data_IF_541203354102
#
_entry.id   IF_541203354102
#
_cell.length_a   1.000
_cell.length_b   1.000
_cell.length_c   1.000
_cell.angle_alpha   90.00
_cell.angle_beta   90.00
_cell.angle_gamma   90.00
#
_symmetry.space_group_name_H-M   'P 1'
#
loop_
_entity.id
_entity.type
_entity.pdbx_description
1 polymer ?
#
# COMPACT_ATOMS: atom_id res chain seq x y z
N UNK A 1 19.58 7.28 -43.29
CA UNK A 1 18.90 6.09 -42.93
C UNK A 1 19.26 4.99 -43.00
N UNK A 2 19.68 3.80 -41.84
CA UNK A 2 19.79 2.43 -41.78
C UNK A 2 19.77 1.72 -41.14
N UNK A 3 19.04 0.45 -41.89
CA UNK A 3 18.02 -0.41 -41.19
C UNK A 3 18.95 -1.44 -40.55
N UNK A 4 19.32 -1.90 -39.83
CA UNK A 4 19.79 -3.50 -39.23
C UNK A 4 19.04 -4.53 -38.77
N UNK A 5 18.79 -5.20 -38.88
CA UNK A 5 17.87 -6.41 -38.71
C UNK A 5 18.60 -7.08 -37.09
N UNK A 6 17.89 -7.37 -36.51
CA UNK A 6 17.64 -8.04 -35.01
C UNK A 6 17.01 -8.87 -35.20
N UNK A 7 17.31 -10.57 -34.24
CA UNK A 7 16.64 -11.43 -34.06
C UNK A 7 16.02 -11.32 -32.36
N UNK A 8 14.80 -11.62 -32.16
CA UNK A 8 14.98 -11.36 -30.47
C UNK A 8 15.54 -13.21 -29.82
N UNK A 9 16.20 -12.86 -28.36
CA UNK A 9 16.91 -13.58 -27.79
C UNK A 9 16.07 -14.70 -27.05
N UNK A 10 15.15 -14.99 -26.88
CA UNK A 10 14.23 -15.83 -26.45
C UNK A 10 14.10 -17.39 -27.69
N UNK A 11 14.78 -16.92 -28.65
CA UNK A 11 14.73 -18.41 -29.57
C UNK A 11 15.37 -19.64 -28.92
N UNK A 12 15.62 -19.46 -27.91
CA UNK A 12 16.50 -21.02 -27.06
C UNK A 12 15.34 -22.03 -26.23
N UNK A 13 14.16 -21.33 -25.92
CA UNK A 13 13.11 -22.62 -25.85
C UNK A 13 11.97 -22.47 -26.19
N UNK A 14 11.13 -21.77 -27.20
CA UNK A 14 10.02 -21.89 -28.63
C UNK A 14 10.49 -21.79 -29.82
N UNK A 15 10.02 -22.35 -30.57
CA UNK A 15 10.04 -22.27 -32.02
C UNK A 15 9.69 -21.12 -32.65
N UNK A 16 9.08 -20.23 -32.28
CA UNK A 16 8.73 -19.04 -32.87
C UNK A 16 9.99 -18.15 -32.77
N UNK A 17 10.76 -17.74 -34.00
CA UNK A 17 11.92 -16.57 -34.22
C UNK A 17 11.24 -15.44 -35.15
N UNK A 18 11.20 -14.19 -34.17
CA UNK A 18 10.98 -12.85 -34.91
C UNK A 18 12.26 -12.30 -35.25
N UNK A 19 11.85 -11.82 -36.32
CA UNK A 19 13.09 -10.87 -37.05
C UNK A 19 12.16 -9.59 -36.62
N UNK A 20 13.20 -8.43 -36.39
CA UNK A 20 12.35 -7.31 -36.53
C UNK A 20 13.97 -6.20 -37.13
N UNK A 21 13.41 -5.15 -37.97
CA UNK A 21 14.06 -4.26 -38.26
C UNK A 21 14.54 -2.75 -37.34
N UNK A 22 15.67 -2.47 -37.20
CA UNK A 22 15.46 -1.13 -36.43
C UNK A 22 16.30 0.00 -37.28
N UNK A 23 15.62 1.07 -37.65
CA UNK A 23 15.63 2.31 -38.25
C UNK A 23 17.11 3.31 -37.62
N UNK A 24 18.42 3.45 -37.53
CA UNK A 24 19.31 4.07 -37.17
C UNK A 24 20.01 5.07 -37.78
N UNK A 25 20.25 5.98 -37.02
CA UNK A 25 21.23 7.24 -37.58
C UNK A 25 22.70 7.09 -37.24
N UNK A 26 23.94 7.39 -38.17
CA UNK A 26 25.26 6.77 -37.96
C UNK A 26 25.93 8.00 -37.83
N UNK A 27 26.42 8.39 -36.58
CA UNK A 27 27.35 10.15 -35.90
C UNK A 27 28.64 9.56 -36.30
N UNK A 28 29.51 10.37 -36.95
CA UNK A 28 31.12 10.93 -36.74
C UNK A 28 31.85 11.53 -34.95
N UNK A 29 31.71 10.16 -34.25
CA UNK A 29 32.47 10.82 -32.94
C UNK A 29 33.41 11.43 -33.36
N UNK A 30 34.46 10.97 -34.16
CA UNK A 30 35.58 11.71 -34.62
C UNK A 30 35.48 12.97 -34.78
N UNK A 31 34.31 13.73 -35.22
CA UNK A 31 33.89 15.20 -36.03
C UNK A 31 32.83 15.59 -34.43
N UNK A 32 33.11 14.82 -34.06
CA UNK A 32 31.39 15.33 -32.84
C UNK A 32 30.39 15.27 -32.90
N UNK A 33 30.22 15.05 -33.69
CA UNK A 33 28.45 14.58 -34.13
C UNK A 33 28.16 13.91 -32.63
N UNK A 34 27.00 14.23 -32.34
CA UNK A 34 26.33 13.37 -30.99
C UNK A 34 25.02 13.30 -31.80
N UNK A 35 24.39 12.09 -30.72
CA UNK A 35 23.00 11.60 -30.95
C UNK A 35 21.93 13.00 -30.54
N UNK A 36 20.66 13.15 -31.16
CA UNK A 36 19.65 13.89 -30.79
C UNK A 36 19.39 13.34 -29.70
N UNK A 37 18.67 15.02 -28.84
CA UNK A 37 17.83 14.54 -27.45
C UNK A 37 16.51 13.24 -27.40
N UNK A 38 16.24 12.96 -28.65
CA UNK A 38 15.06 11.69 -28.84
C UNK A 38 15.62 10.63 -29.01
N UNK A 39 17.45 10.15 -29.47
CA UNK A 39 18.19 9.20 -29.54
C UNK A 39 18.76 8.75 -28.74
N UNK A 40 18.98 7.82 -28.34
CA UNK A 40 19.91 6.92 -27.88
C UNK A 40 21.08 6.37 -28.43
N UNK A 41 22.44 6.69 -28.09
CA UNK A 41 23.64 6.33 -28.10
C UNK A 41 24.06 5.04 -27.93
N UNK A 42 23.82 3.81 -28.68
CA UNK A 42 24.45 2.47 -28.92
C UNK A 42 25.98 2.29 -28.51
N UNK A 43 26.87 3.31 -28.33
CA UNK A 43 28.61 3.23 -28.36
C UNK A 43 29.05 2.83 -29.46
N UNK A 44 28.58 2.13 -30.63
CA UNK A 44 29.06 2.25 -31.68
C UNK A 44 28.95 2.90 -32.95
N UNK A 45 28.96 4.17 -32.51
CA UNK A 45 28.56 5.19 -33.33
C UNK A 45 26.99 5.73 -34.40
N UNK A 46 26.34 4.39 -33.94
CA UNK A 46 25.19 4.71 -34.13
C UNK A 46 24.06 5.12 -32.93
N UNK A 47 22.97 5.71 -33.41
CA UNK A 47 21.78 6.73 -32.85
C UNK A 47 20.41 5.78 -32.76
N UNK A 48 19.93 5.23 -31.80
CA UNK A 48 18.46 4.62 -32.38
C UNK A 48 17.42 5.84 -31.31
N UNK A 49 15.93 5.44 -31.74
CA UNK A 49 14.89 6.21 -31.43
C UNK A 49 14.89 5.63 -30.14
N UNK A 50 15.20 6.47 -28.72
CA UNK A 50 14.63 6.27 -27.33
C UNK A 50 13.66 5.65 -27.18
N UNK A 51 12.65 5.05 -27.83
CA UNK A 51 11.44 4.18 -27.59
C UNK A 51 11.90 2.69 -27.61
N UNK A 52 12.91 2.91 -28.39
CA UNK A 52 13.82 1.56 -28.58
C UNK A 52 14.90 1.12 -27.60
N UNK A 53 14.34 1.48 -26.74
CA UNK A 53 15.41 1.13 -25.48
C UNK A 53 14.59 0.53 -24.64
N UNK A 54 14.97 -0.82 -24.09
CA UNK A 54 14.69 -1.23 -22.50
C UNK A 54 13.13 -2.45 -23.56
N UNK A 55 12.87 -2.39 -24.59
CA UNK A 55 11.89 -2.89 -25.31
C UNK A 55 11.43 -4.29 -25.86
N UNK A 56 12.76 -5.33 -24.93
CA UNK A 56 13.04 -6.49 -24.98
C UNK A 56 13.64 -6.67 -26.87
N UNK A 57 14.47 -6.03 -27.18
CA UNK A 57 14.54 -6.41 -28.82
C UNK A 57 16.15 -6.04 -28.81
N UNK A 58 17.23 -6.58 -29.27
CA UNK A 58 18.79 -5.85 -29.28
C UNK A 58 18.85 -4.80 -30.77
N UNK A 59 18.54 -3.33 -30.01
CA UNK A 59 18.65 -2.86 -30.93
C UNK A 59 19.91 -1.78 -30.84
N UNK A 60 20.27 -2.00 -30.40
CA UNK A 60 22.30 -1.77 -30.26
C UNK A 60 23.18 -3.00 -30.53
N UNK A 61 24.23 -3.06 -30.75
CA UNK A 61 25.40 -3.92 -30.73
C UNK A 61 25.48 -4.73 -29.15
N UNK A 62 25.70 -5.67 -28.53
CA UNK A 62 25.88 -6.68 -27.21
C UNK A 62 24.28 -6.09 -26.07
N UNK A 63 23.43 -5.95 -26.65
CA UNK A 63 22.15 -5.59 -26.66
C UNK A 63 22.05 -4.51 -25.20
N UNK A 64 23.08 -3.25 -25.68
CA UNK A 64 23.29 -2.07 -25.00
C UNK A 64 22.03 -1.02 -24.70
N UNK A 65 21.43 -1.32 -25.34
CA UNK A 65 19.99 -0.46 -25.17
C UNK A 65 19.20 -1.77 -24.05
N UNK A 66 19.44 -2.69 -23.90
CA UNK A 66 18.76 -3.53 -22.39
C UNK A 66 19.32 -3.72 -21.45
N UNK A 67 20.90 -3.27 -21.94
CA UNK A 67 21.60 -3.62 -20.41
C UNK A 67 21.13 -3.15 -18.70
N UNK A 68 20.71 -3.82 -18.32
CA UNK A 68 19.78 -3.79 -16.93
C UNK A 68 20.50 -3.08 -15.96
N UNK A 69 21.53 -2.95 -16.47
CA UNK A 69 22.92 -2.52 -15.13
C UNK A 69 23.08 -0.82 -15.28
N UNK A 70 22.87 -0.74 -17.16
CA UNK A 70 23.21 0.61 -16.86
C UNK A 70 22.10 1.84 -17.92
N UNK A 71 21.53 1.25 -18.50
CA UNK A 71 20.81 1.28 -19.86
C UNK A 71 19.08 1.53 -19.23
N UNK A 72 19.20 -0.03 -18.88
CA UNK A 72 17.47 0.53 -18.40
C UNK A 72 17.19 0.96 -17.29
N UNK A 73 16.04 1.74 -16.93
CA UNK A 73 15.33 1.43 -15.51
C UNK A 73 15.41 -0.29 -14.93
N UNK A 74 15.54 -0.75 -13.40
CA UNK A 74 15.14 -1.42 -12.62
C UNK A 74 13.91 -1.56 -12.79
N UNK A 75 12.90 -3.07 -12.80
CA UNK A 75 11.92 -3.09 -13.16
C UNK A 75 11.28 -2.79 -11.52
N UNK A 76 10.02 -1.82 -11.57
CA UNK A 76 9.63 -1.46 -10.45
C UNK A 76 8.31 -2.68 -9.96
N UNK A 77 8.52 -3.66 -9.81
CA UNK A 77 8.30 -4.58 -9.26
C UNK A 77 8.40 -5.49 -7.55
N UNK A 78 7.45 -5.49 -7.20
CA UNK A 78 7.48 -5.76 -5.93
C UNK A 78 6.60 -7.16 -5.38
N UNK A 79 7.28 -8.33 -4.42
CA UNK A 79 6.33 -9.19 -4.05
C UNK A 79 6.26 -9.09 -2.58
N UNK A 80 4.97 -9.05 -2.24
CA UNK A 80 4.35 -9.27 -0.79
C UNK A 80 3.35 -10.30 -0.31
N UNK A 81 4.00 -11.13 0.80
CA UNK A 81 3.21 -12.12 1.21
C UNK A 81 3.40 -11.84 2.39
N UNK A 82 2.10 -12.44 2.98
CA UNK A 82 1.97 -12.99 4.74
C UNK A 82 0.96 -12.18 4.99
N UNK A 83 0.20 -12.07 6.33
CA UNK A 83 -0.82 -12.06 6.77
C UNK A 83 -1.58 -10.43 6.53
N UNK A 84 -0.46 -9.73 6.91
CA UNK A 84 -0.67 -8.29 6.53
C UNK A 84 0.98 -7.38 5.79
N UNK A 85 0.65 -6.38 5.38
CA UNK A 85 1.61 -5.64 5.12
C UNK A 85 1.79 -4.43 4.63
N UNK A 86 2.84 -3.13 4.71
CA UNK A 86 2.83 -2.30 4.18
C UNK A 86 3.11 -1.85 2.85
N UNK A 87 2.71 -0.82 1.79
CA UNK A 87 3.01 -0.64 0.88
C UNK A 87 2.77 1.30 0.89
N UNK A 88 4.14 1.37 0.29
CA UNK A 88 4.59 3.24 0.34
C UNK A 88 5.43 3.60 -0.96
N UNK A 89 4.60 4.84 -1.31
CA UNK A 89 5.18 5.22 -2.47
C UNK A 89 6.91 5.74 -2.19
N UNK A 90 7.76 5.76 -0.81
CA UNK A 90 9.27 5.19 -0.72
C UNK A 90 9.39 3.73 -0.41
N UNK A 91 8.76 3.38 -0.80
CA UNK A 91 9.59 1.61 -0.99
C UNK A 91 10.36 1.70 -2.69
N UNK A 92 10.03 2.77 -3.58
CA UNK A 92 10.32 2.65 -4.80
C UNK A 92 11.88 3.36 -4.67
N UNK A 93 12.56 2.61 -5.16
CA UNK A 93 14.11 3.53 -5.30
C UNK A 93 14.29 4.39 -5.90
N UNK A 94 15.16 5.56 -5.16
CA UNK A 94 14.97 7.02 -5.31
C UNK A 94 15.73 6.90 -6.36
N UNK A 95 16.54 5.83 -6.84
CA UNK A 95 17.31 6.07 -8.14
C UNK A 95 16.76 5.70 -9.31
N UNK A 96 15.67 5.21 -8.92
CA UNK A 96 14.48 4.74 -10.34
C UNK A 96 13.40 5.99 -10.39
N UNK A 97 12.98 6.49 -9.39
CA UNK A 97 12.92 7.57 -9.51
C UNK A 97 13.47 9.09 -9.59
N UNK A 98 14.01 9.13 -9.59
CA UNK A 98 15.60 9.92 -10.54
C UNK A 98 15.08 10.01 -11.90
N UNK A 99 15.71 8.59 -12.27
CA UNK A 99 15.76 8.32 -13.49
C UNK A 99 14.35 8.75 -14.16
N UNK A 100 13.47 7.97 -13.74
CA UNK A 100 12.10 8.22 -14.62
C UNK A 100 11.68 10.20 -14.97
N UNK A 101 11.72 11.03 -13.79
CA UNK A 101 12.32 12.52 -13.66
C UNK A 101 12.94 12.93 -14.57
N UNK A 102 13.86 12.88 -14.96
CA UNK A 102 15.56 13.63 -15.72
C UNK A 102 15.27 12.65 -16.91
N UNK A 103 14.82 11.59 -17.17
CA UNK A 103 14.37 10.80 -18.77
C UNK A 103 13.05 11.34 -18.91
N UNK A 104 12.31 12.13 -18.44
CA UNK A 104 11.08 12.38 -18.71
C UNK A 104 9.80 11.57 -19.31
N UNK A 105 10.48 10.37 -18.30
CA UNK A 105 9.83 8.70 -18.73
C UNK A 105 8.58 8.41 -17.31
N UNK A 106 7.72 7.62 -17.92
CA UNK A 106 6.65 7.27 -16.76
C UNK A 106 7.25 6.35 -16.24
N UNK A 107 6.70 6.35 -14.91
CA UNK A 107 6.58 5.55 -13.90
C UNK A 107 5.89 4.26 -13.50
N UNK A 108 6.60 3.19 -13.46
CA UNK A 108 4.86 2.20 -13.79
C UNK A 108 5.53 0.95 -12.65
N UNK A 109 5.15 1.28 -11.19
CA UNK A 109 5.19 0.26 -10.30
C UNK A 109 4.18 -1.02 -10.08
N UNK A 110 4.28 -2.10 -9.27
CA UNK A 110 3.34 -3.12 -9.76
C UNK A 110 3.66 -3.74 -8.45
N UNK A 111 3.05 -4.07 -7.05
CA UNK A 111 3.11 -4.56 -6.04
C UNK A 111 2.30 -5.59 -6.34
N UNK A 112 2.83 -7.21 -6.08
CA UNK A 112 2.04 -8.69 -6.48
C UNK A 112 1.56 -9.14 -4.95
N UNK A 113 0.79 -8.76 -4.78
CA UNK A 113 0.56 -9.37 -3.00
C UNK A 113 -0.29 -11.21 -3.17
N UNK A 114 0.43 -11.70 -2.47
CA UNK A 114 -0.24 -13.19 -2.53
C UNK A 114 -0.32 -13.61 -1.06
N UNK A 115 -1.38 -14.08 -0.98
CA UNK A 115 -1.91 -14.42 0.94
C UNK A 115 -2.20 -16.47 0.93
N UNK A 116 -1.91 -16.90 2.06
CA UNK A 116 -2.41 -18.32 2.27
C UNK A 116 -3.57 -18.62 1.17
N UNK A 117 -3.62 -19.50 0.40
CA UNK A 117 -4.77 -19.77 0.02
C UNK A 117 -6.14 -20.00 1.14
N UNK A 118 -7.69 -20.01 0.69
CA UNK A 118 -8.14 -19.64 1.67
C UNK A 118 -8.78 -18.27 1.94
N UNK A 119 -7.66 -17.34 2.27
CA UNK A 119 -7.48 -15.95 2.55
C UNK A 119 -8.17 -15.35 1.26
N UNK A 120 -8.76 -14.17 1.69
CA UNK A 120 -8.45 -12.63 0.79
C UNK A 120 -7.80 -11.38 1.11
N UNK A 121 -7.99 -10.60 0.68
CA UNK A 121 -7.19 -9.21 0.63
C UNK A 121 -7.97 -8.09 0.62
N UNK A 122 -7.84 -7.52 1.87
CA UNK A 122 -8.27 -6.08 2.46
C UNK A 122 -7.23 -5.37 1.88
N UNK A 123 -7.80 -3.99 1.25
CA UNK A 123 -6.94 -2.71 1.12
C UNK A 123 -7.25 -1.64 2.15
N UNK A 124 -6.64 -1.25 2.79
CA UNK A 124 -6.65 -0.11 3.69
C UNK A 124 -5.52 1.16 3.50
N UNK A 125 -6.33 2.23 2.25
CA UNK A 125 -5.45 3.64 2.65
C UNK A 125 -5.51 4.33 3.83
N UNK A 126 -4.03 4.60 4.38
CA UNK A 126 -3.97 5.52 5.08
C UNK A 126 -3.58 6.89 4.70
N UNK A 127 -2.90 7.10 3.73
CA UNK A 127 -2.55 7.96 2.94
C UNK A 127 -2.98 8.14 1.84
N UNK A 128 -3.35 9.08 0.76
CA UNK A 128 -3.60 8.97 -0.23
C UNK A 128 -3.44 10.34 -1.12
N UNK A 129 -2.80 10.86 -1.90
CA UNK A 129 -2.53 12.08 -2.23
C UNK A 129 -1.83 11.84 -3.57
N UNK A 130 -1.83 12.12 -4.86
CA UNK A 130 -1.75 11.80 -5.73
C UNK A 130 -1.22 13.36 -6.69
N UNK A 131 -0.10 13.57 -7.33
CA UNK A 131 0.25 14.94 -7.58
C UNK A 131 -1.20 15.81 -8.44
N UNK A 132 -1.28 15.15 -9.33
CA UNK A 132 -2.36 14.98 -10.60
C UNK A 132 -3.80 14.94 -10.26
N UNK A 133 -4.76 14.78 -9.32
CA UNK A 133 -5.71 14.31 -9.09
C UNK A 133 -6.59 14.84 -9.94
N UNK A 134 -7.73 13.89 -10.38
CA UNK A 134 -8.67 13.64 -10.99
C UNK A 134 -8.18 13.75 -12.69
N UNK A 135 -6.79 13.68 -12.59
CA UNK A 135 -6.04 13.23 -14.10
C UNK A 135 -5.90 12.05 -14.15
N UNK A 136 -6.68 11.16 -14.41
CA UNK A 136 -6.32 9.82 -14.68
C UNK A 136 -5.30 9.59 -15.53
N UNK A 137 -5.12 9.87 -16.33
CA UNK A 137 -3.90 10.09 -17.99
C UNK A 137 -2.96 10.56 -17.15
N UNK A 138 -2.01 11.23 -16.21
CA UNK A 138 -1.10 11.68 -15.82
C UNK A 138 -0.83 10.49 -14.58
N UNK A 139 -1.58 10.34 -13.69
CA UNK A 139 -1.48 9.48 -12.37
C UNK A 139 -2.51 8.63 -12.12
N UNK A 140 -2.85 7.55 -11.80
CA UNK A 140 -3.68 6.91 -10.32
C UNK A 140 -2.89 5.85 -10.18
N UNK A 141 -3.39 5.28 -9.37
CA UNK A 141 -3.45 3.87 -8.57
C UNK A 141 -4.41 2.71 -9.50
N UNK A 142 -4.28 1.28 -9.93
CA UNK A 142 -5.06 0.55 -10.12
C UNK A 142 -4.76 -0.69 -9.41
N UNK A 143 -6.14 -1.63 -9.40
CA UNK A 143 -6.06 -2.64 -8.63
C UNK A 143 -6.69 -3.56 -9.38
N UNK A 144 -6.12 -4.60 -9.38
CA UNK A 144 -6.79 -6.05 -9.77
C UNK A 144 -6.79 -7.12 -8.93
N UNK A 145 -7.67 -7.93 -9.73
CA UNK A 145 -7.47 -9.56 -8.47
C UNK A 145 -6.07 -10.51 -9.41
N UNK A 146 -6.56 -11.08 -10.12
CA UNK A 146 -5.72 -12.50 -10.43
C UNK A 146 -4.97 -12.32 -11.43
N UNK A 147 -5.70 -11.39 -12.81
CA UNK A 147 -4.52 -10.79 -13.65
C UNK A 147 -4.53 -9.39 -14.19
N UNK A 148 -3.31 -9.24 -14.21
CA UNK A 148 -2.99 -7.51 -14.48
C UNK A 148 -3.54 -7.19 -16.63
N UNK A 149 -4.80 -7.86 -16.60
CA UNK A 149 -5.68 -7.28 -17.79
C UNK A 149 -6.47 -6.40 -17.88
N UNK A 150 -6.01 -5.21 -18.84
CA UNK A 150 -6.67 -4.18 -18.75
C UNK A 150 -8.49 -4.00 -18.88
N UNK A 151 -8.97 -5.27 -19.27
CA UNK A 151 -10.14 -5.68 -18.76
C UNK A 151 -10.52 -6.34 -18.10
N UNK A 152 -9.65 -6.59 -17.16
CA UNK A 152 -10.27 -7.21 -16.03
C UNK A 152 -9.34 -5.95 -14.33
N UNK A 153 -9.69 -4.77 -15.23
CA UNK A 153 -9.11 -3.38 -13.86
C UNK A 153 -10.44 -3.55 -12.97
N UNK A 154 -10.41 -4.14 -11.96
CA UNK A 154 -11.42 -3.88 -10.73
C UNK A 154 -11.79 -2.38 -10.66
N UNK A 155 -10.32 -1.70 -10.12
CA UNK A 155 -10.50 -0.05 -9.43
C UNK A 155 -9.54 0.87 -10.44
N UNK A 156 -9.55 1.83 -10.41
CA UNK A 156 -9.06 2.91 -11.31
C UNK A 156 -9.47 3.86 -9.75
N UNK A 157 -8.24 3.95 -9.25
CA UNK A 157 -7.82 5.78 -8.64
C UNK A 157 -7.34 6.96 -8.72
N UNK A 158 -7.77 7.89 -9.60
CA UNK A 158 -7.11 9.15 -9.42
C UNK A 158 -7.80 10.09 -9.07
N UNK A 159 -9.10 9.96 -8.18
CA UNK A 159 -9.60 11.21 -7.48
C UNK A 159 -9.34 11.15 -6.48
N UNK A 160 -9.41 12.08 -5.72
CA UNK A 160 -9.00 13.01 -4.24
C UNK A 160 -9.46 12.13 -3.13
N UNK A 161 -10.60 11.54 -3.61
CA UNK A 161 -10.64 10.20 -2.49
C UNK A 161 -10.86 8.90 -2.97
N UNK A 162 -10.28 7.81 -2.04
CA UNK A 162 -10.28 6.41 -2.46
C UNK A 162 -10.99 5.71 -1.14
N UNK A 163 -11.81 4.35 -1.51
CA UNK A 163 -12.10 3.86 -0.91
C UNK A 163 -11.64 2.25 -0.74
N UNK A 164 -12.00 1.60 0.87
CA UNK A 164 -10.60 0.49 0.68
C UNK A 164 -11.48 -0.75 0.07
N UNK A 165 -10.31 -1.62 -0.90
CA UNK A 165 -11.02 -2.47 -1.43
C UNK A 165 -10.93 -4.10 -1.38
N UNK A 166 -11.72 -4.99 -1.09
CA UNK A 166 -11.93 -6.56 -0.95
C UNK A 166 -11.47 -7.12 -2.12
N UNK A 167 -10.67 -8.10 -2.16
CA UNK A 167 -10.13 -8.95 -3.19
C UNK A 167 -11.16 -10.54 -3.11
N UNK A 168 -11.51 -10.80 -4.03
CA UNK A 168 -12.07 -12.41 -4.58
C UNK A 168 -11.29 -13.34 -4.40
N UNK A 169 -9.55 -13.17 -4.39
CA UNK A 169 -8.90 -14.36 -4.59
C UNK A 169 -7.68 -13.84 -3.39
N UNK A 170 -6.75 -14.87 -3.12
CA UNK A 170 -6.10 -15.09 -2.46
C UNK A 170 -4.97 -14.47 -3.17
N UNK A 171 -4.94 -13.63 -4.42
CA UNK A 171 -4.10 -12.81 -5.13
C UNK A 171 -4.26 -11.72 -5.45
N UNK A 172 -3.59 -10.10 -5.56
CA UNK A 172 -4.65 -9.26 -5.68
C UNK A 172 -2.76 -8.07 -6.66
N UNK A 173 -3.09 -7.42 -7.81
CA UNK A 173 -2.02 -6.31 -7.75
C UNK A 173 -2.80 -4.59 -7.76
N UNK A 174 -1.29 -4.32 -7.09
CA UNK A 174 -1.97 -2.73 -7.26
C UNK A 174 -0.68 -2.27 -8.15
N UNK A 175 -1.41 -1.02 -9.22
CA UNK A 175 -0.53 -0.92 -10.20
C UNK A 175 -0.10 0.96 -10.01
N UNK A 176 0.96 1.34 -9.90
CA UNK A 176 1.12 2.86 -9.50
C UNK A 176 1.53 3.50 -10.73
N UNK A 177 0.66 4.09 -11.08
CA UNK A 177 1.51 4.92 -12.88
C UNK A 177 1.44 6.34 -12.38
N UNK A 178 2.33 7.10 -12.89
CA UNK A 178 2.58 8.34 -13.25
C UNK A 178 3.79 8.84 -14.43
N UNK A 179 3.32 10.00 -14.54
CA UNK A 179 4.24 10.63 -15.99
C UNK A 179 4.96 11.54 -14.80
N UNK A 180 6.21 12.15 -15.71
CA UNK A 180 7.31 12.20 -15.04
C UNK A 180 6.63 13.73 -14.69
N UNK A 181 6.23 14.10 -14.52
CA UNK A 181 5.49 15.42 -13.76
C UNK A 181 4.60 15.38 -12.83
N UNK A 182 3.96 14.19 -13.00
CA UNK A 182 3.07 13.50 -11.78
C UNK A 182 3.85 12.31 -10.65
N UNK A 183 5.20 12.27 -10.78
CA UNK A 183 5.95 11.97 -9.68
C UNK A 183 5.87 12.64 -8.35
N UNK A 184 6.26 13.54 -8.62
CA UNK A 184 6.48 14.59 -7.45
C UNK A 184 5.53 14.87 -6.65
N UNK A 185 5.88 15.04 -5.49
CA UNK A 185 5.09 14.93 -4.53
C UNK A 185 3.28 14.21 -3.74
N UNK A 186 3.46 13.16 -5.33
CA UNK A 186 2.64 11.86 -4.76
C UNK A 186 3.24 11.10 -3.71
N UNK A 187 2.19 10.97 -2.67
CA UNK A 187 2.44 9.83 -1.71
C UNK A 187 1.17 9.09 -1.27
N UNK A 188 1.36 7.73 -1.02
CA UNK A 188 0.61 7.03 -0.31
C UNK A 188 0.81 6.52 0.11
N UNK A 189 -0.26 5.75 1.18
CA UNK A 189 0.12 4.37 2.37
C UNK A 189 -0.98 3.52 2.09
N UNK A 190 -0.44 2.10 1.97
CA UNK A 190 -1.68 1.39 1.74
C UNK A 190 -1.11 0.28 2.79
N UNK A 191 -2.49 -0.65 3.60
CA UNK A 191 -1.74 -1.86 4.31
C UNK A 191 -2.88 -2.70 3.19
N UNK A 192 -2.52 -3.72 3.42
CA UNK A 192 -2.61 -5.01 2.90
C UNK A 192 -3.19 -6.20 4.31
N UNK A 193 -4.37 -7.19 4.22
CA UNK A 193 -4.86 -7.30 5.34
C UNK A 193 -5.12 -8.69 4.42
N UNK A 194 -4.48 -10.01 4.93
CA UNK A 194 -5.40 -11.41 4.96
C UNK A 194 -6.61 -11.37 5.85
N UNK A 195 -7.65 -11.73 5.55
CA UNK A 195 -8.74 -11.91 5.78
C UNK A 195 -9.78 -13.57 5.41
N UNK A 196 -9.69 -14.14 6.01
CA UNK A 196 -11.05 -15.30 6.10
C UNK A 196 -12.44 -14.67 6.04
N UNK A 197 -13.27 -14.45 4.76
CA UNK A 197 -14.61 -14.40 4.68
C UNK A 197 -15.51 -15.28 5.94
N UNK A 198 -16.51 -15.36 6.80
CA UNK A 198 -17.12 -15.82 7.27
C UNK A 198 -18.58 -16.40 6.04
N UNK A 199 -19.09 -18.03 6.26
CA UNK A 199 -19.91 -18.34 5.42
C UNK A 199 -20.96 -18.66 6.18
N UNK A 200 -22.11 -19.41 5.82
CA UNK A 200 -23.24 -19.09 6.86
C UNK A 200 -23.37 -20.00 8.18
N UNK A 201 -23.01 -20.12 9.41
CA UNK A 201 -22.73 -20.35 10.48
C UNK A 201 -21.24 -21.02 10.93
N UNK A 202 -20.33 -20.57 10.06
CA UNK A 202 -18.81 -20.30 10.72
C UNK A 202 -18.71 -19.38 11.66
N UNK A 203 -17.94 -19.95 12.22
CA UNK A 203 -16.86 -18.73 13.31
C UNK A 203 -15.59 -18.47 12.83
N UNK A 204 -14.99 -17.86 13.50
CA UNK A 204 -13.51 -17.28 13.23
C UNK A 204 -13.06 -18.68 14.27
N UNK A 205 -11.45 -19.04 13.59
CA UNK A 205 -10.78 -20.54 13.92
C UNK A 205 -9.92 -19.52 15.32
N UNK A 206 -9.89 -20.45 15.95
CA UNK A 206 -8.58 -20.33 17.24
C UNK A 206 -7.82 -19.26 17.64
N UNK A 207 -7.17 -19.65 16.47
CA UNK A 207 -6.13 -18.43 16.31
C UNK A 207 -6.31 -16.77 14.94
N UNK A 208 -7.62 -17.01 14.67
CA UNK A 208 -8.27 -15.69 14.23
C UNK A 208 -8.98 -15.05 15.22
N UNK A 209 -9.11 -13.44 14.59
CA UNK A 209 -9.72 -12.45 15.39
C UNK A 209 -11.22 -11.94 14.78
N UNK A 210 -12.45 -11.94 15.32
CA UNK A 210 -13.51 -11.68 14.32
C UNK A 210 -13.65 -9.99 14.59
N UNK A 211 -13.83 -9.86 13.39
CA UNK A 211 -13.97 -7.85 13.04
C UNK A 211 -15.30 -7.32 13.17
N UNK A 212 -16.41 -8.21 14.10
CA UNK A 212 -18.00 -8.26 13.83
C UNK A 212 -18.50 -7.90 12.61
N UNK A 213 -17.79 -8.15 11.98
CA UNK A 213 -18.54 -7.53 10.24
C UNK A 213 -18.47 -8.87 8.79
N UNK A 214 -18.39 -10.23 9.68
CA UNK A 214 -18.36 -11.57 9.18
C UNK A 214 -17.21 -11.90 8.38
N UNK A 215 -15.80 -10.98 8.83
CA UNK A 215 -14.66 -11.47 8.65
C UNK A 215 -13.94 -11.70 9.62
N UNK A 216 -12.83 -12.55 9.39
CA UNK A 216 -11.53 -12.94 10.45
C UNK A 216 -10.04 -12.59 9.74
N UNK A 217 -9.59 -12.10 10.81
CA UNK A 217 -8.17 -11.69 10.55
C UNK A 217 -7.44 -12.70 11.43
N UNK A 218 -6.17 -12.91 10.85
CA UNK A 218 -5.48 -13.26 12.35
C UNK A 218 -4.83 -12.61 13.88
N UNK A 219 -5.15 -13.34 14.41
CA UNK A 219 -5.43 -13.07 15.75
C UNK A 219 -3.89 -12.32 16.29
N UNK A 220 -2.69 -11.84 15.81
CA UNK A 220 -1.42 -11.60 15.63
C UNK A 220 -1.95 -10.11 15.45
N UNK A 221 -2.77 -9.96 14.88
CA UNK A 221 -3.65 -8.32 13.86
C UNK A 221 -4.31 -7.93 15.38
N UNK A 222 -4.54 -8.66 16.19
CA UNK A 222 -5.22 -7.73 17.14
C UNK A 222 -4.36 -6.82 17.49
N UNK A 223 -4.91 -5.60 18.11
CA UNK A 223 -4.06 -4.51 18.71
C UNK A 223 -2.53 -4.32 18.18
N UNK A 224 -1.81 -4.63 16.44
CA UNK A 224 -1.04 -4.11 16.52
C UNK A 224 -0.60 -1.98 16.10
N UNK A 225 -1.46 -1.98 15.99
CA UNK A 225 -1.38 -0.69 15.50
C UNK A 225 -2.10 -0.06 13.93
N UNK A 226 -2.21 -1.33 13.44
CA UNK A 226 -2.81 -0.83 11.86
C UNK A 226 -4.26 -1.42 11.86
N UNK A 227 -5.14 -0.43 11.21
CA UNK A 227 -6.68 -1.44 11.23
C UNK A 227 -6.38 -2.20 9.62
N UNK A 228 -6.79 -3.40 10.49
CA UNK A 228 -6.92 -4.47 9.76
C UNK A 228 -8.36 -4.85 9.70
N UNK A 229 -9.20 -4.64 10.37
CA UNK A 229 -10.47 -4.59 10.15
C UNK A 229 -11.35 -3.06 9.86
N UNK A 230 -12.43 -3.28 8.77
CA UNK A 230 -12.79 -2.14 8.03
C UNK A 230 -13.19 -1.04 8.80
N UNK A 231 -13.81 -1.55 10.19
CA UNK A 231 -14.32 -0.64 11.46
C UNK A 231 -12.99 -0.72 12.70
N UNK A 232 -12.56 -0.96 12.04
CA UNK A 232 -10.57 -0.78 13.31
C UNK A 232 -11.42 -1.46 14.57
N UNK A 233 -11.97 -2.55 14.54
CA UNK A 233 -12.39 -3.36 15.99
C UNK A 233 -11.26 -3.78 16.37
N UNK A 234 -10.27 -4.31 15.77
CA UNK A 234 -9.00 -5.31 16.28
C UNK A 234 -8.19 -3.89 16.77
N UNK A 235 -8.79 -2.68 17.03
CA UNK A 235 -7.18 -1.52 17.53
C UNK A 235 -8.34 -0.53 18.34
N UNK A 236 -9.84 -1.31 18.78
CA UNK A 236 -10.57 -0.45 19.93
C UNK A 236 -10.22 -0.57 21.09
N UNK A 237 -9.81 0.41 21.99
CA UNK A 237 -8.68 1.05 22.82
C UNK A 237 -10.20 0.91 24.00
N UNK A 238 -11.91 0.79 23.67
CA UNK A 238 -12.59 0.83 24.82
C UNK A 238 -12.93 -0.42 25.31
N UNK A 239 -12.95 -1.68 24.10
CA UNK A 239 -13.52 -2.85 23.71
C UNK A 239 -12.31 -3.95 23.86
N UNK A 240 -11.80 -3.96 22.71
CA UNK A 240 -10.93 -4.88 22.69
C UNK A 240 -9.42 -4.48 22.94
N UNK A 241 -8.91 -3.60 22.75
CA UNK A 241 -7.28 -3.29 22.86
C UNK A 241 -7.28 -2.77 24.98
N UNK A 242 -8.19 -2.88 25.12
CA UNK A 242 -8.60 -1.95 26.72
C UNK A 242 -6.82 -2.62 28.02
N UNK A 243 -6.28 -1.69 27.94
CA UNK A 243 -5.13 -2.78 28.91
C UNK A 243 -5.78 -2.80 30.15
N UNK A 244 -5.43 -4.15 30.32
CA UNK A 244 -6.02 -5.36 31.40
C UNK A 244 -5.73 -4.08 33.19
N UNK A 245 -6.81 -3.47 33.29
CA UNK A 245 -7.52 -3.07 34.17
C UNK A 245 -7.80 -3.55 35.71
N UNK A 246 -6.85 -4.46 36.22
CA UNK A 246 -6.78 -5.89 36.83
C UNK A 246 -5.67 -5.37 37.60
N UNK A 247 -6.01 -3.90 38.11
CA UNK A 247 -5.01 -3.16 38.90
C UNK A 247 -5.39 -1.98 39.39
N UNK A 248 -6.53 -1.57 38.93
CA UNK A 248 -7.58 -0.39 39.34
C UNK A 248 -8.37 -0.34 40.12
N UNK A 249 -9.48 -1.13 40.73
CA UNK A 249 -10.47 -1.09 41.71
C UNK A 249 -10.81 0.37 42.46
N UNK A 250 -9.71 1.37 41.73
CA UNK A 250 -9.57 2.66 42.13
C UNK A 250 -9.50 3.82 41.42
N UNK A 251 -10.54 3.86 40.67
CA UNK A 251 -10.70 4.61 39.51
C UNK A 251 -12.60 4.86 38.76
N UNK A 252 -13.29 4.52 39.72
CA UNK A 252 -14.66 4.85 39.62
C UNK A 252 -15.61 5.23 40.75
N UNK A 253 -15.23 6.16 41.33
CA UNK A 253 -15.54 6.64 42.09
C UNK A 253 -15.28 8.56 41.57
N UNK A 254 -16.26 8.74 41.06
CA UNK A 254 -15.86 10.00 40.87
C UNK A 254 -16.23 11.46 41.74
N UNK A 255 -15.46 12.09 41.48
CA UNK A 255 -15.20 13.24 42.53
C UNK A 255 -16.78 13.67 43.63
N UNK A 256 -17.27 14.18 42.64
CA UNK A 256 -18.75 13.88 43.29
C UNK A 256 -19.11 13.13 43.79
N UNK A 257 -18.93 11.83 43.10
CA UNK A 257 -19.74 10.67 44.08
C UNK A 257 -18.92 10.57 45.89
N UNK A 258 -17.76 10.70 45.57
CA UNK A 258 -17.33 11.31 47.47
C UNK A 258 -17.36 12.38 48.04
N UNK A 259 -17.76 13.13 47.11
CA UNK A 259 -18.30 14.70 48.07
C UNK A 259 -19.73 14.21 48.64
N UNK A 260 -20.62 13.51 47.66
CA UNK A 260 -21.99 12.90 48.13
C UNK A 260 -21.87 12.29 49.72
N UNK A 261 -21.03 11.19 49.39
CA UNK A 261 -20.96 10.45 50.38
C UNK A 261 -20.37 10.91 51.81
N UNK A 262 -19.07 12.13 51.50
CA UNK A 262 -18.96 12.66 53.16
C UNK A 262 -20.01 13.32 53.56
N UNK A 263 -21.14 14.29 52.64
CA UNK A 263 -21.79 14.94 52.97
C UNK A 263 -23.09 14.16 53.61
N UNK A 264 -23.19 13.33 53.29
CA UNK A 264 -24.29 12.09 53.97
C UNK A 264 -23.74 11.60 55.15
N UNK A 265 -22.61 11.37 55.35
CA UNK A 265 -21.85 11.13 56.24
C UNK A 265 -21.81 12.04 57.90
N UNK A 266 -21.42 13.71 57.20
CA UNK A 266 -21.52 14.69 58.09
C UNK A 266 -23.30 14.48 58.61
N UNK A 267 -24.34 14.70 57.67
CA UNK A 267 -25.74 14.90 58.22
C UNK A 267 -26.23 13.53 58.79
N UNK A 268 -25.73 12.45 58.72
CA UNK A 268 -25.83 11.41 59.70
C UNK A 268 -25.50 11.78 61.04
N UNK A 269 -24.25 11.55 61.19
CA UNK A 269 -23.45 12.21 62.22
C UNK A 269 -24.09 13.43 62.93
N UNK A 270 -24.09 14.05 62.39
CA UNK A 270 -24.98 15.64 62.96
C UNK A 270 -26.36 15.46 63.31
N UNK A 271 -27.35 13.98 62.97
CA UNK A 271 -28.36 13.71 63.30
C UNK A 271 -28.01 12.78 64.52
N UNK A 272 -27.19 11.77 64.36
CA UNK A 272 -26.97 10.85 65.88
C UNK A 272 -26.84 11.77 66.80
N UNK A 273 -25.76 12.87 66.73
CA UNK A 273 -25.72 14.04 68.06
C UNK A 273 -26.47 14.20 68.20
N UNK A 274 -27.45 14.95 67.57
CA UNK A 274 -28.80 15.53 67.83
C UNK A 274 -29.72 14.64 68.81
N UNK A 275 -29.62 13.31 68.16
CA UNK A 275 -30.73 12.57 69.18
C UNK A 275 -29.97 12.15 70.28
N UNK A 276 -28.37 11.72 70.50
CA UNK A 276 -28.17 11.69 71.69
C UNK A 276 -28.19 13.38 72.84
N UNK A 277 -28.24 13.93 71.97
CA UNK A 277 -28.17 15.71 72.82
C UNK A 277 -30.07 15.58 73.49
N UNK A 278 -30.63 15.52 72.60
CA UNK A 278 -32.26 15.21 72.93
C UNK A 278 -32.46 14.01 73.83
N UNK A 279 -32.28 13.50 73.55
CA UNK A 279 -32.18 12.23 75.11
C UNK A 279 -31.86 12.11 76.14
N UNK A 280 -30.29 12.49 75.89
CA UNK A 280 -29.60 13.56 77.59
C UNK A 280 -30.47 14.41 78.41
N UNK A 281 -30.96 15.39 77.17
CA UNK A 281 -31.90 16.51 77.66
C UNK A 281 -33.51 16.25 78.53
N UNK A 282 -33.93 14.75 78.26
CA UNK A 282 -34.99 14.35 78.74
C UNK A 282 -34.51 13.32 79.94
N UNK A 283 -33.26 13.56 80.69
CA UNK A 283 -33.10 12.75 81.27
C UNK A 283 -32.44 13.60 82.86
N UNK A 284 -32.55 14.80 82.67
CA UNK A 284 -32.24 15.57 83.82
C UNK A 284 -33.49 16.60 84.38
#
# INVERSE_FOLDING_TARGET
>A
MHIRFFAKPDALQNTDFAIMYTQFREINNSAGEKCWHNEFDCQDNTCIDRSLICDGWDNCLYRYDEDKRTTCAPECKFNKTGINGLIKEKEIPAELLNYAIVQELPLDCIWNITVQHGYQIYLYFTDYRLNQPNNCESNFIEVYHNNMNISKREYQFCATLVESVRSKTNVMHIRFFAKHNAIQTTRFEIIYTAYRQLKNRDQCRPNEFDCEDGTCIDRQLECDGWDNCEYRYDEDLETTCAPDQRSSIMMFISEQMVAILVVIGVLMLGVFVWIAVFCWKDRV
#
